data_IF_487980454638
#
_entry.id   IF_487980454638
#
_cell.length_a   1.000
_cell.length_b   1.000
_cell.length_c   1.000
_cell.angle_alpha   90.00
_cell.angle_beta   90.00
_cell.angle_gamma   90.00
#
_symmetry.space_group_name_H-M   'P 1'
#
loop_
_entity.id
_entity.type
_entity.pdbx_description
1 polymer ?
#
# COMPACT_ATOMS: atom_id res chain seq x y z
N UNK A 1 -16.53 -14.76 -25.98
CA UNK A 1 -15.58 -15.79 -25.27
C UNK A 1 -15.61 -17.40 -25.98
N UNK A 2 -14.62 -17.65 -26.64
CA UNK A 2 -14.34 -18.89 -27.34
C UNK A 2 -14.13 -20.07 -26.40
N UNK A 3 -15.04 -21.80 -26.61
CA UNK A 3 -14.81 -22.72 -26.13
C UNK A 3 -13.24 -22.94 -25.97
N UNK A 4 -13.01 -23.57 -24.83
CA UNK A 4 -11.36 -23.54 -24.24
C UNK A 4 -11.37 -25.03 -25.34
N UNK A 5 -11.96 -26.06 -25.76
CA UNK A 5 -11.95 -26.76 -26.95
C UNK A 5 -10.91 -26.47 -28.35
N UNK A 6 -10.83 -25.21 -28.24
CA UNK A 6 -10.40 -24.65 -29.54
C UNK A 6 -8.87 -24.35 -29.31
N UNK A 7 -8.18 -24.59 -28.20
CA UNK A 7 -6.75 -24.85 -28.11
C UNK A 7 -6.25 -26.35 -29.06
N UNK A 8 -6.99 -27.40 -28.73
CA UNK A 8 -6.96 -28.22 -29.87
C UNK A 8 -6.56 -28.50 -31.23
N UNK A 9 -7.27 -26.99 -31.68
CA UNK A 9 -7.05 -26.59 -32.91
C UNK A 9 -5.99 -26.02 -33.24
N UNK A 10 -5.06 -25.46 -31.88
CA UNK A 10 -4.23 -24.34 -32.36
C UNK A 10 -2.63 -25.37 -32.54
N UNK A 11 -1.55 -24.75 -33.13
CA UNK A 11 0.04 -25.50 -32.65
C UNK A 11 0.30 -25.66 -31.38
N UNK A 12 0.36 -26.34 -30.65
CA UNK A 12 0.76 -25.99 -29.30
C UNK A 12 2.03 -25.41 -29.09
N UNK A 13 3.06 -26.03 -30.32
CA UNK A 13 4.79 -25.15 -29.74
C UNK A 13 4.60 -23.91 -29.70
N UNK A 14 3.79 -23.12 -31.36
CA UNK A 14 3.63 -22.03 -30.87
C UNK A 14 2.92 -21.32 -30.04
N UNK A 15 1.51 -22.28 -29.24
CA UNK A 15 1.51 -21.84 -27.89
C UNK A 15 2.28 -21.77 -26.91
N UNK A 16 2.88 -22.39 -26.88
CA UNK A 16 3.54 -22.46 -25.58
C UNK A 16 5.26 -21.45 -26.14
N UNK A 17 5.83 -21.21 -27.16
CA UNK A 17 6.47 -20.52 -27.53
C UNK A 17 6.07 -18.93 -27.38
N UNK A 18 4.31 -18.34 -27.69
CA UNK A 18 4.17 -17.29 -27.11
C UNK A 18 3.60 -17.25 -25.82
N UNK A 19 3.26 -18.08 -25.03
CA UNK A 19 2.78 -17.76 -23.50
C UNK A 19 3.83 -18.05 -22.77
N UNK A 20 5.12 -18.68 -23.06
CA UNK A 20 5.92 -19.69 -22.11
C UNK A 20 5.61 -20.55 -21.43
N UNK A 21 4.26 -21.10 -21.60
CA UNK A 21 3.65 -22.06 -20.88
C UNK A 21 4.06 -23.13 -21.41
N UNK A 22 4.99 -24.25 -20.85
CA UNK A 22 5.08 -25.87 -21.28
C UNK A 22 4.64 -26.65 -21.69
N UNK A 23 5.28 -27.32 -22.34
CA UNK A 23 4.46 -27.69 -24.00
C UNK A 23 3.51 -29.31 -22.68
N UNK A 24 4.21 -29.63 -22.36
CA UNK A 24 3.79 -30.87 -21.28
C UNK A 24 2.61 -30.09 -20.67
N UNK A 25 2.06 -28.97 -20.43
CA UNK A 25 1.09 -29.05 -19.77
C UNK A 25 -0.32 -28.63 -20.81
N UNK A 26 0.34 -27.99 -21.90
CA UNK A 26 -1.05 -27.69 -22.94
C UNK A 26 -1.05 -29.14 -23.52
N UNK A 27 -0.13 -30.34 -23.64
CA UNK A 27 -0.44 -31.31 -23.86
C UNK A 27 -1.13 -32.04 -23.06
N UNK A 28 -1.55 -31.80 -21.49
CA UNK A 28 -2.11 -32.60 -20.75
C UNK A 28 -3.54 -31.80 -20.53
N UNK A 29 -3.59 -30.49 -21.15
CA UNK A 29 -4.78 -29.74 -20.65
C UNK A 29 -5.78 -30.20 -22.15
N UNK A 30 -5.09 -30.66 -23.31
CA UNK A 30 -5.27 -31.04 -24.69
C UNK A 30 -6.36 -32.08 -23.85
N UNK A 31 -5.26 -33.20 -23.69
CA UNK A 31 -6.48 -34.64 -22.95
C UNK A 31 -6.99 -34.49 -21.93
N UNK A 32 -6.95 -33.63 -21.54
CA UNK A 32 -8.28 -33.64 -20.03
C UNK A 32 -7.34 -34.67 -18.81
N UNK A 33 -6.06 -35.04 -19.02
CA UNK A 33 -4.99 -35.48 -17.86
C UNK A 33 -4.53 -34.48 -16.59
N UNK A 34 -6.12 -34.57 -15.57
CA UNK A 34 -6.09 -33.69 -14.79
C UNK A 34 -5.08 -34.29 -13.50
N UNK A 35 -4.43 -35.95 -13.30
CA UNK A 35 -3.32 -35.78 -12.48
C UNK A 35 -1.72 -35.20 -12.69
N UNK A 36 -1.64 -35.10 -14.34
CA UNK A 36 -0.21 -34.36 -15.00
C UNK A 36 -0.27 -32.78 -14.29
N UNK A 37 -2.43 -32.19 -14.70
CA UNK A 37 -2.34 -30.58 -14.73
C UNK A 37 -2.41 -30.37 -13.26
N UNK A 38 -2.15 -31.60 -12.44
CA UNK A 38 -2.18 -31.16 -11.05
C UNK A 38 -0.94 -30.67 -10.38
N UNK A 39 0.40 -30.89 -11.20
CA UNK A 39 1.55 -30.78 -10.65
C UNK A 39 1.25 -29.06 -11.12
N UNK A 40 1.08 -28.80 -12.12
CA UNK A 40 1.26 -27.17 -12.81
C UNK A 40 0.44 -26.46 -11.90
N UNK A 41 0.89 -25.22 -12.07
CA UNK A 41 -0.26 -23.87 -11.94
C UNK A 41 -1.24 -23.41 -12.66
N UNK A 42 -2.31 -24.31 -12.78
CA UNK A 42 -3.64 -24.63 -13.40
C UNK A 42 -4.18 -23.09 -13.92
N UNK A 43 -4.70 -23.12 -12.47
CA UNK A 43 -5.73 -21.86 -12.49
C UNK A 43 -5.19 -20.44 -13.31
N UNK A 44 -3.15 -20.44 -12.78
CA UNK A 44 -2.82 -19.29 -13.57
C UNK A 44 -2.31 -19.28 -15.31
N UNK A 45 -1.80 -20.85 -15.50
CA UNK A 45 -2.08 -20.91 -17.06
C UNK A 45 -3.31 -21.04 -17.94
N UNK A 46 -4.22 -21.03 -17.33
CA UNK A 46 -5.64 -20.91 -18.02
C UNK A 46 -5.70 -19.49 -17.94
N UNK A 47 -5.38 -18.65 -17.43
CA UNK A 47 -5.66 -17.47 -16.64
C UNK A 47 -4.57 -16.76 -18.46
N UNK A 48 -3.91 -16.89 -18.60
CA UNK A 48 -2.65 -16.79 -19.84
C UNK A 48 -3.26 -17.13 -21.10
N UNK A 49 -3.70 -17.91 -21.54
CA UNK A 49 -4.33 -18.89 -22.33
C UNK A 49 -5.98 -17.92 -22.39
N UNK A 50 -6.40 -17.93 -21.78
CA UNK A 50 -7.66 -17.24 -21.89
C UNK A 50 -7.34 -15.56 -22.51
N UNK A 51 -6.62 -15.11 -21.69
CA UNK A 51 -6.19 -13.69 -22.70
C UNK A 51 -5.75 -13.58 -24.09
N UNK A 52 -4.71 -14.46 -23.82
CA UNK A 52 -3.92 -14.57 -25.21
C UNK A 52 -4.43 -15.37 -26.22
N UNK A 53 -5.72 -16.18 -26.38
CA UNK A 53 -6.38 -16.63 -27.58
C UNK A 53 -7.82 -16.41 -27.13
N UNK A 54 -8.70 -15.29 -26.17
CA UNK A 54 -9.90 -15.23 -25.97
C UNK A 54 -10.75 -16.25 -25.50
N UNK A 55 -9.88 -17.62 -24.96
CA UNK A 55 -10.80 -18.78 -24.86
C UNK A 55 -11.19 -18.61 -23.39
N UNK A 56 -12.50 -19.50 -22.98
CA UNK A 56 -13.39 -19.59 -21.91
C UNK A 56 -13.59 -21.30 -21.29
N UNK A 57 -12.59 -21.01 -20.16
CA UNK A 57 -11.98 -22.39 -19.62
C UNK A 57 -13.26 -22.67 -18.14
N UNK A 58 -13.86 -22.48 -17.99
CA UNK A 58 -15.21 -21.92 -16.91
C UNK A 58 -15.72 -23.34 -16.67
N UNK A 59 -16.19 -24.20 -18.19
CA UNK A 59 -16.42 -25.63 -17.88
C UNK A 59 -15.16 -26.67 -17.38
N UNK A 60 -14.03 -26.09 -17.60
CA UNK A 60 -12.76 -26.78 -17.72
C UNK A 60 -12.28 -26.73 -16.30
N UNK A 61 -12.22 -25.82 -15.65
CA UNK A 61 -11.99 -25.70 -14.44
C UNK A 61 -12.89 -26.28 -13.40
N UNK A 62 -14.47 -25.95 -13.80
CA UNK A 62 -15.16 -27.24 -12.99
C UNK A 62 -15.16 -28.38 -13.18
N UNK A 63 -14.86 -29.15 -13.87
CA UNK A 63 -14.59 -30.82 -13.91
C UNK A 63 -13.25 -30.77 -13.22
N UNK A 64 -11.93 -30.11 -13.62
CA UNK A 64 -10.73 -29.82 -13.07
C UNK A 64 -10.68 -29.85 -11.06
N UNK A 65 -11.66 -29.13 -10.62
CA UNK A 65 -12.15 -28.76 -9.40
C UNK A 65 -12.90 -29.95 -8.65
N UNK A 66 -13.58 -30.32 -9.08
CA UNK A 66 -13.81 -31.94 -9.66
C UNK A 66 -13.14 -33.00 -8.94
N UNK A 67 -12.75 -33.15 -9.73
CA UNK A 67 -11.27 -34.03 -10.08
C UNK A 67 -10.31 -33.85 -8.84
N UNK A 68 -9.93 -32.65 -8.62
CA UNK A 68 -9.26 -32.93 -6.95
C UNK A 68 -9.77 -32.93 -5.55
N UNK A 69 -11.21 -32.68 -5.78
CA UNK A 69 -11.90 -32.82 -4.48
C UNK A 69 -12.32 -34.77 -4.56
N UNK A 70 -12.27 -35.31 -5.58
CA UNK A 70 -12.67 -36.88 -5.22
C UNK A 70 -11.34 -37.94 -5.00
N UNK A 71 -10.38 -36.97 -5.67
CA UNK A 71 -9.01 -37.44 -5.43
C UNK A 71 -7.51 -36.84 -4.41
N UNK A 72 -8.27 -35.92 -3.57
CA UNK A 72 -7.33 -35.67 -2.35
C UNK A 72 -8.31 -35.81 -0.95
N UNK A 73 -7.76 -36.75 -0.26
CA UNK A 73 -7.44 -36.62 1.10
C UNK A 73 -6.72 -35.83 1.85
N UNK A 74 -6.82 -34.75 2.58
CA UNK A 74 -6.16 -33.98 3.52
C UNK A 74 -5.51 -32.29 2.18
N UNK A 75 -6.01 -31.12 2.80
CA UNK A 75 -5.72 -29.97 2.21
C UNK A 75 -3.99 -29.59 2.31
N UNK A 76 -3.14 -30.55 2.48
CA UNK A 76 -1.97 -30.32 3.36
C UNK A 76 -0.77 -30.48 1.79
N UNK A 77 -0.91 -30.15 0.45
CA UNK A 77 0.24 -30.12 -0.03
C UNK A 77 0.00 -28.56 -1.24
N UNK A 78 -0.18 -27.91 -0.47
CA UNK A 78 0.31 -26.50 -1.04
C UNK A 78 1.57 -27.12 -2.54
N UNK A 79 0.81 -27.14 -3.86
CA UNK A 79 2.29 -26.87 -4.23
C UNK A 79 2.29 -25.37 -4.77
N UNK A 80 3.29 -24.87 -4.28
CA UNK A 80 3.30 -23.61 -3.98
C UNK A 80 3.45 -22.87 -5.53
N UNK A 81 1.64 -22.13 -5.19
CA UNK A 81 1.03 -21.70 -6.71
C UNK A 81 2.14 -20.40 -6.55
N UNK A 82 3.25 -20.16 -7.25
CA UNK A 82 3.94 -19.08 -7.85
C UNK A 82 2.76 -18.30 -8.06
N UNK A 83 2.53 -17.27 -7.23
CA UNK A 83 1.30 -16.11 -7.65
C UNK A 83 2.27 -14.85 -7.87
N UNK A 84 2.82 -14.50 -9.52
CA UNK A 84 3.53 -13.80 -10.15
C UNK A 84 1.98 -12.72 -9.63
N UNK A 85 2.50 -11.55 -8.77
CA UNK A 85 1.54 -10.38 -8.90
C UNK A 85 1.46 -9.50 -10.23
N UNK A 86 0.18 -10.28 -10.80
CA UNK A 86 0.73 -9.47 -12.18
C UNK A 86 -0.31 -7.67 -12.24
N UNK A 87 0.69 -6.83 -11.38
CA UNK A 87 0.21 -5.98 -10.71
C UNK A 87 0.85 -5.00 -12.24
N UNK A 88 0.48 -4.62 -13.43
CA UNK A 88 0.77 -3.90 -14.11
C UNK A 88 0.16 -3.42 -15.45
N UNK A 89 -1.14 -4.16 -15.26
CA UNK A 89 -2.48 -3.89 -16.55
C UNK A 89 -3.66 -3.62 -15.88
N UNK A 90 -3.82 -2.16 -15.71
CA UNK A 90 -5.06 -1.78 -15.25
C UNK A 90 -4.95 -1.60 -16.87
N UNK A 91 -6.48 -2.67 -16.67
CA UNK A 91 -7.42 -2.38 -17.87
C UNK A 91 -8.24 -1.75 -17.23
N UNK A 92 -7.82 0.11 -18.02
CA UNK A 92 -9.05 0.75 -17.78
C UNK A 92 -10.71 0.26 -17.67
N UNK A 93 -10.91 -0.30 -17.15
CA UNK A 93 -12.66 -1.05 -17.49
C UNK A 93 -13.10 1.19 -17.38
N UNK A 94 -13.76 0.97 -18.64
CA UNK A 94 -14.70 2.02 -18.59
C UNK A 94 -15.78 1.95 -17.53
N UNK A 95 -15.95 2.26 -16.85
CA UNK A 95 -16.93 2.40 -16.32
C UNK A 95 -17.69 3.19 -16.08
N UNK A 96 -18.90 2.77 -16.59
CA UNK A 96 -20.26 3.47 -17.15
C UNK A 96 -20.72 4.47 -15.91
N UNK A 97 -20.21 3.91 -15.07
CA UNK A 97 -20.50 4.87 -13.68
C UNK A 97 -20.88 6.49 -13.99
N UNK A 98 -19.76 7.24 -14.32
CA UNK A 98 -19.99 8.89 -14.58
C UNK A 98 -21.49 8.54 -15.55
N UNK A 99 -21.85 8.15 -16.82
CA UNK A 99 -22.75 8.52 -17.11
C UNK A 99 -23.96 8.05 -16.40
N UNK A 100 -24.22 7.21 -15.83
CA UNK A 100 -24.83 6.54 -14.72
C UNK A 100 -25.64 8.24 -13.80
N UNK A 101 -24.32 8.73 -13.25
CA UNK A 101 -24.52 9.99 -13.08
C UNK A 101 -24.50 10.96 -13.63
N UNK A 102 -24.83 11.46 -14.63
CA UNK A 102 -24.57 12.16 -15.97
C UNK A 102 -26.62 12.07 -15.89
N UNK A 103 -26.77 10.79 -16.19
CA UNK A 103 -28.44 10.27 -16.64
C UNK A 103 -29.60 11.12 -15.17
N UNK A 104 -28.66 10.40 -14.05
CA UNK A 104 -29.48 10.55 -13.04
C UNK A 104 -29.78 12.38 -13.04
N UNK A 105 -28.88 13.40 -13.66
CA UNK A 105 -28.60 14.51 -12.75
C UNK A 105 -29.63 15.34 -14.10
N UNK A 106 -29.40 14.58 -15.47
CA UNK A 106 -30.31 15.30 -16.47
C UNK A 106 -32.14 14.71 -16.05
N UNK A 107 -32.38 13.78 -15.69
CA UNK A 107 -33.72 13.24 -15.24
C UNK A 107 -34.26 14.10 -14.11
N UNK A 108 -33.59 14.64 -13.33
CA UNK A 108 -33.65 15.69 -12.20
C UNK A 108 -33.72 16.87 -12.35
N UNK A 109 -33.27 17.35 -13.75
CA UNK A 109 -34.17 18.33 -14.40
C UNK A 109 -34.92 18.56 -15.01
N UNK A 110 -34.82 17.82 -15.76
CA UNK A 110 -36.62 17.27 -16.58
C UNK A 110 -37.47 17.12 -15.53
N UNK A 111 -37.44 16.58 -14.16
CA UNK A 111 -38.01 16.63 -13.35
C UNK A 111 -38.48 17.61 -12.78
N UNK A 112 -37.72 18.67 -12.11
CA UNK A 112 -37.59 20.37 -11.53
C UNK A 112 -38.55 20.78 -12.77
N UNK A 113 -38.34 20.40 -14.24
CA UNK A 113 -39.02 21.79 -15.15
C UNK A 113 -40.36 21.24 -14.80
N UNK A 114 -40.90 19.90 -15.15
CA UNK A 114 -42.11 19.20 -15.29
C UNK A 114 -43.06 19.90 -13.67
N UNK A 115 -42.40 19.57 -12.32
CA UNK A 115 -43.10 19.83 -11.30
C UNK A 115 -42.82 21.32 -10.89
N UNK A 116 -42.27 22.41 -11.80
CA UNK A 116 -41.91 23.51 -11.57
C UNK A 116 -43.12 24.17 -10.70
N UNK A 117 -44.47 24.48 -11.66
CA UNK A 117 -45.59 25.33 -10.44
C UNK A 117 -45.81 24.58 -9.22
N UNK A 118 -45.89 22.88 -8.71
CA UNK A 118 -46.02 22.93 -7.96
C UNK A 118 -44.64 22.98 -6.62
N UNK A 119 -43.25 23.60 -7.64
CA UNK A 119 -42.61 23.31 -6.66
C UNK A 119 -42.73 25.14 -6.09
N UNK A 120 -42.97 25.70 -6.99
CA UNK A 120 -43.38 27.23 -6.88
C UNK A 120 -44.11 27.41 -6.06
N UNK A 121 -45.17 27.00 -5.49
CA UNK A 121 -46.12 26.87 -4.12
C UNK A 121 -45.23 26.49 -2.99
N UNK A 122 -44.31 25.76 -2.69
CA UNK A 122 -43.54 25.63 -1.53
C UNK A 122 -42.72 26.65 -1.47
N UNK A 123 -42.27 27.43 -2.25
CA UNK A 123 -41.57 28.71 -2.42
C UNK A 123 -41.80 29.62 -1.88
N UNK A 124 -43.88 30.36 -2.08
CA UNK A 124 -44.12 30.91 -2.45
C UNK A 124 -45.11 31.26 -1.15
N UNK A 125 -44.55 31.19 0.23
CA UNK A 125 -44.66 31.55 1.53
C UNK A 125 -43.91 31.32 2.23
N UNK A 126 -42.78 32.19 1.85
CA UNK A 126 -42.29 32.57 2.99
C UNK A 126 -41.71 34.38 2.78
N UNK A 127 -42.48 35.32 1.86
CA UNK A 127 -42.70 36.60 1.99
C UNK A 127 -44.34 37.19 2.76
N UNK A 128 -44.43 37.39 3.74
CA UNK A 128 -45.72 37.90 4.78
C UNK A 128 -45.73 37.14 5.84
N UNK A 129 -44.55 37.33 6.97
CA UNK A 129 -44.48 37.46 8.39
C UNK A 129 -43.53 37.80 8.96
N UNK A 130 -43.80 39.36 9.24
CA UNK A 130 -43.03 40.26 10.51
C UNK A 130 -43.65 39.67 11.37
N UNK A 131 -42.76 38.70 12.50
CA UNK A 131 -43.03 38.74 13.95
C UNK A 131 -42.11 38.97 14.70
N UNK A 132 -41.45 39.97 15.19
CA UNK A 132 -40.54 39.88 16.94
C UNK A 132 -39.50 39.33 16.81
N UNK A 133 -38.03 39.88 16.38
CA UNK A 133 -36.87 39.85 17.26
C UNK A 133 -36.07 40.78 16.96
N UNK A 134 -35.99 41.20 15.62
CA UNK A 134 -35.08 41.68 14.56
C UNK A 134 -35.16 43.56 15.26
N UNK A 135 -36.06 43.99 15.22
CA UNK A 135 -36.53 45.31 15.45
C UNK A 135 -36.11 45.95 16.92
N UNK A 136 -35.37 45.25 17.80
CA UNK A 136 -34.60 45.43 18.80
C UNK A 136 -32.62 46.09 18.54
N UNK A 137 -32.52 45.84 17.49
CA UNK A 137 -30.82 45.73 17.25
C UNK A 137 -30.86 47.10 17.22
N UNK A 138 -31.37 47.89 16.14
CA UNK A 138 -31.29 48.87 15.52
C UNK A 138 -31.73 50.12 16.23
N UNK A 139 -32.74 50.04 17.42
CA UNK A 139 -33.07 51.07 18.46
C UNK A 139 -31.67 50.84 19.78
N UNK A 140 -31.16 49.75 19.88
CA UNK A 140 -30.05 49.97 20.74
C UNK A 140 -28.74 50.25 20.70
N UNK A 141 -28.43 50.08 19.25
CA UNK A 141 -27.09 50.60 18.45
C UNK A 141 -27.70 52.28 18.42
N UNK A 142 -28.48 52.80 18.41
CA UNK A 142 -28.60 54.34 18.14
C UNK A 142 -28.69 55.43 19.48
N UNK A 143 -29.11 54.26 20.66
CA UNK A 143 -28.64 55.24 22.16
C UNK A 143 -27.05 55.42 22.27
N UNK A 144 -26.57 54.20 22.12
CA UNK A 144 -24.78 53.87 22.53
C UNK A 144 -23.72 54.62 21.23
N UNK A 145 -24.67 55.27 20.44
CA UNK A 145 -23.87 56.52 19.60
C UNK A 145 -23.93 57.71 19.80
N UNK A 146 -25.14 58.22 20.99
CA UNK A 146 -25.51 59.32 21.15
C UNK A 146 -24.77 59.53 22.53
N UNK A 147 -24.38 58.58 23.13
CA UNK A 147 -23.28 58.79 24.18
C UNK A 147 -22.01 59.19 24.05
N UNK A 148 -21.57 59.53 23.36
CA UNK A 148 -19.94 59.44 22.84
C UNK A 148 -19.81 60.83 22.09
N UNK A 149 -20.86 61.55 21.79
CA UNK A 149 -20.87 63.04 21.00
C UNK A 149 -20.15 64.01 21.46
N UNK A 150 -20.18 64.23 23.35
CA UNK A 150 -19.93 65.40 24.23
C UNK A 150 -18.60 65.67 24.52
N UNK A 151 -17.70 64.65 24.48
CA UNK A 151 -16.33 65.19 25.07
C UNK A 151 -15.16 65.06 23.86
N UNK A 152 -15.18 66.26 22.81
CA UNK A 152 -13.93 66.57 22.09
C UNK A 152 -13.43 67.02 22.60
N UNK A 153 -12.14 66.89 23.49
CA UNK A 153 -11.10 67.52 22.91
C UNK A 153 -9.92 66.64 22.83
N UNK A 154 -9.50 67.28 21.15
CA UNK A 154 -8.23 66.58 20.66
C UNK A 154 -6.90 67.19 21.63
N UNK A 155 -5.62 66.13 21.57
CA UNK A 155 -4.02 66.93 21.39
C UNK A 155 -3.08 65.60 21.21
N UNK A 156 -2.44 65.61 20.40
CA UNK A 156 -1.20 65.36 20.20
C UNK A 156 -0.54 63.86 20.39
N UNK A 157 0.47 63.36 19.56
CA UNK A 157 0.87 61.99 19.26
C UNK A 157 2.45 63.15 19.53
N UNK A 158 2.93 62.55 20.67
CA UNK A 158 4.06 62.37 20.44
C UNK A 158 4.93 61.20 22.28
N UNK A 159 5.82 60.61 21.79
CA UNK A 159 6.45 60.40 23.09
C UNK A 159 5.91 58.79 24.37
N UNK A 160 7.02 58.08 24.11
CA UNK A 160 8.09 57.77 25.22
C UNK A 160 7.16 56.42 26.10
N UNK A 161 8.21 55.07 25.92
CA UNK A 161 8.88 54.57 26.97
C UNK A 161 8.33 53.36 27.99
N UNK A 162 8.56 52.25 27.90
CA UNK A 162 9.41 51.44 28.93
C UNK A 162 8.56 50.86 30.28
N UNK A 163 8.55 49.26 30.48
CA UNK A 163 8.72 48.57 30.67
C UNK A 163 7.99 47.68 32.60
N UNK A 164 8.24 46.57 32.74
CA UNK A 164 8.12 45.86 33.63
C UNK A 164 6.93 45.40 34.16
N UNK A 165 6.77 44.04 34.06
CA UNK A 165 6.93 43.05 34.91
C UNK A 165 6.01 42.81 36.27
N UNK A 166 5.54 41.70 36.67
CA UNK A 166 5.85 41.07 36.50
C UNK A 166 4.84 39.91 37.89
N UNK A 167 4.59 38.41 37.38
CA UNK A 167 4.20 37.80 38.47
C UNK A 167 2.98 37.28 39.07
N UNK A 168 2.21 36.26 39.52
CA UNK A 168 2.90 34.77 39.93
C UNK A 168 1.59 33.64 39.72
N UNK A 169 2.18 32.33 39.34
CA UNK A 169 1.57 30.89 39.85
C UNK A 169 0.46 30.48 39.90
N UNK A 170 0.12 29.11 39.45
CA UNK A 170 0.82 27.90 40.11
C UNK A 170 0.97 26.52 39.47
N UNK A 171 1.84 25.67 39.81
CA UNK A 171 2.26 24.30 39.58
C UNK A 171 1.34 22.93 39.81
N UNK A 172 1.09 22.35 39.33
CA UNK A 172 1.73 20.91 39.64
C UNK A 172 1.00 19.57 40.06
N UNK A 173 0.68 18.25 39.20
CA UNK A 173 0.92 17.10 39.79
C UNK A 173 0.34 15.93 38.90
N UNK A 174 0.95 14.98 38.58
CA UNK A 174 1.19 13.38 37.77
C UNK A 174 0.36 12.68 39.08
N UNK A 175 0.39 11.43 39.03
CA UNK A 175 0.62 9.97 39.79
C UNK A 175 0.33 8.96 38.79
N UNK A 176 1.18 7.82 38.48
CA UNK A 176 1.26 6.44 37.82
C UNK A 176 0.55 5.57 38.98
N UNK A 177 0.20 4.18 38.69
CA UNK A 177 0.74 2.92 40.16
C UNK A 177 0.75 1.71 38.53
N UNK A 178 1.32 0.32 38.94
CA UNK A 178 1.16 -0.64 38.12
C UNK A 178 1.10 -2.12 38.81
N UNK A 179 0.75 -2.97 38.73
CA UNK A 179 1.13 -4.33 38.14
C UNK A 179 0.21 -5.64 38.44
N UNK A 180 0.51 -7.37 37.79
CA UNK A 180 0.85 -8.19 37.68
C UNK A 180 -0.28 -9.27 38.61
N UNK A 181 -0.79 -10.27 38.07
CA UNK A 181 0.28 -11.46 37.44
C UNK A 181 -0.94 -12.83 37.79
N UNK A 182 -0.70 -14.19 36.50
CA UNK A 182 -0.40 -15.29 36.98
C UNK A 182 -0.93 -16.41 35.78
N UNK A 183 -0.16 -17.75 35.88
CA UNK A 183 -0.15 -18.97 34.96
C UNK A 183 -1.32 -20.08 34.91
N UNK A 184 -0.58 -20.24 33.54
CA UNK A 184 -0.44 -21.99 33.93
C UNK A 184 -0.49 -22.97 32.53
N UNK A 185 0.32 -23.89 32.47
CA UNK A 185 0.68 -24.81 31.26
C UNK A 185 0.11 -26.42 30.72
N UNK A 186 0.48 -26.69 29.51
CA UNK A 186 1.50 -27.83 29.29
C UNK A 186 1.11 -28.11 27.88
N UNK A 187 2.60 -28.59 27.30
CA UNK A 187 3.18 -29.71 26.78
C UNK A 187 2.54 -30.29 25.11
N UNK A 188 3.17 -30.42 24.01
CA UNK A 188 4.55 -31.46 23.44
C UNK A 188 4.70 -31.01 22.48
N UNK A 189 5.89 -31.89 22.22
CA UNK A 189 7.15 -31.55 20.98
C UNK A 189 7.25 -32.08 20.56
N UNK A 190 7.65 -31.10 19.01
CA UNK A 190 8.59 -31.78 18.05
C UNK A 190 9.02 -30.50 17.22
N UNK A 191 10.48 -30.93 17.18
CA UNK A 191 11.99 -30.56 17.30
C UNK A 191 12.35 -29.99 15.32
N UNK A 192 12.47 -28.72 15.17
CA UNK A 192 14.02 -28.54 13.80
C UNK A 192 14.20 -27.19 14.19
N UNK A 193 15.51 -26.90 14.29
CA UNK A 193 16.05 -25.58 14.37
C UNK A 193 15.71 -24.46 13.53
N UNK A 194 15.39 -23.31 13.77
CA UNK A 194 14.72 -22.32 13.31
C UNK A 194 15.54 -20.97 14.44
N UNK A 195 16.69 -20.29 14.11
CA UNK A 195 17.22 -19.58 14.43
C UNK A 195 16.68 -18.23 14.23
N UNK A 196 15.46 -17.88 14.34
CA UNK A 196 14.67 -16.42 14.05
C UNK A 196 15.09 -15.42 15.00
N UNK A 197 16.42 -14.72 15.33
CA UNK A 197 17.33 -13.91 16.16
C UNK A 197 16.31 -12.18 15.91
N UNK A 198 15.39 -12.46 16.36
CA UNK A 198 15.12 -10.68 16.29
C UNK A 198 15.81 -9.64 17.21
N UNK A 199 16.36 -8.83 16.68
CA UNK A 199 17.63 -8.34 16.95
C UNK A 199 16.69 -6.72 17.47
N UNK A 200 16.34 -6.60 18.26
CA UNK A 200 15.59 -5.19 18.81
C UNK A 200 17.06 -4.87 19.09
N UNK A 201 17.52 -3.62 18.44
CA UNK A 201 18.83 -2.81 19.10
C UNK A 201 18.24 -1.49 19.34
N UNK A 202 18.49 -0.86 20.45
CA UNK A 202 18.03 0.39 21.60
C UNK A 202 18.84 1.28 20.34
N UNK A 203 17.84 2.33 20.02
CA UNK A 203 18.83 3.65 19.72
C UNK A 203 20.01 4.37 20.62
N UNK A 204 21.15 4.27 20.85
CA UNK A 204 21.95 5.11 21.75
C UNK A 204 22.48 6.28 20.95
N UNK A 205 21.77 7.50 21.23
CA UNK A 205 22.28 8.81 20.75
C UNK A 205 23.60 9.20 20.61
N UNK A 206 24.36 9.55 19.58
CA UNK A 206 25.13 10.34 19.72
C UNK A 206 25.78 11.45 18.58
N UNK A 207 25.12 12.88 19.03
CA UNK A 207 25.58 13.79 18.22
C UNK A 207 27.20 13.59 18.39
N UNK A 208 27.83 13.99 17.14
CA UNK A 208 28.91 14.37 16.62
C UNK A 208 29.30 14.55 15.09
N UNK A 209 29.27 15.88 14.74
CA UNK A 209 29.85 16.60 13.59
C UNK A 209 30.38 15.56 12.46
N UNK A 210 29.57 15.45 11.18
CA UNK A 210 29.33 14.89 10.27
C UNK A 210 30.65 15.68 9.22
N UNK A 211 31.90 15.10 8.71
CA UNK A 211 32.83 15.33 7.94
C UNK A 211 32.64 14.66 7.08
N UNK A 212 32.57 15.08 5.55
CA UNK A 212 32.43 14.49 4.19
C UNK A 212 32.64 13.80 4.12
N UNK A 213 33.04 12.64 4.77
CA UNK A 213 34.04 11.16 4.47
C UNK A 213 32.79 9.72 4.39
N UNK A 214 32.03 9.97 5.63
CA UNK A 214 31.12 8.87 6.14
C UNK A 214 30.40 8.46 5.03
N UNK A 215 29.81 9.52 4.14
CA UNK A 215 28.38 9.04 3.57
C UNK A 215 28.25 8.27 1.98
N UNK A 216 30.07 7.49 1.88
CA UNK A 216 30.26 6.60 0.36
C UNK A 216 29.81 5.24 1.19
N UNK A 217 30.21 4.81 2.05
CA UNK A 217 29.48 3.64 2.76
C UNK A 217 28.10 2.77 3.31
N UNK A 218 27.33 3.96 2.48
CA UNK A 218 25.82 3.56 3.24
C UNK A 218 25.15 4.16 2.04
N UNK A 219 24.05 3.16 1.77
CA UNK A 219 22.89 3.49 0.81
C UNK A 219 21.61 3.80 1.49
N UNK A 220 21.24 5.43 1.73
CA UNK A 220 20.06 5.43 2.67
C UNK A 220 18.66 4.85 1.44
N UNK A 221 17.72 4.83 2.27
CA UNK A 221 16.33 4.45 2.07
C UNK A 221 15.36 4.96 2.78
N UNK A 222 14.54 5.92 1.87
CA UNK A 222 12.94 6.56 2.20
C UNK A 222 12.19 5.44 2.24
N UNK A 223 11.09 5.70 2.97
CA UNK A 223 10.05 4.89 2.82
C UNK A 223 8.78 5.41 3.50
N UNK A 224 7.61 5.73 3.22
CA UNK A 224 6.42 6.10 3.98
C UNK A 224 5.70 5.07 4.45
N UNK A 225 5.53 3.68 4.66
CA UNK A 225 5.51 2.63 5.31
C UNK A 225 6.27 1.93 5.77
N UNK A 226 5.53 0.78 6.79
CA UNK A 226 6.49 -0.16 7.08
C UNK A 226 6.91 -1.45 6.17
N UNK A 227 8.28 -1.65 5.72
CA UNK A 227 8.58 -2.47 5.31
C UNK A 227 9.67 -3.29 6.03
N UNK A 228 9.10 -4.39 5.79
CA UNK A 228 9.94 -5.65 5.82
C UNK A 228 11.17 -5.73 4.72
N UNK A 229 12.90 -5.81 5.74
CA UNK A 229 14.17 -5.80 5.14
C UNK A 229 14.60 -7.36 5.69
N UNK A 230 14.98 -8.14 4.29
CA UNK A 230 15.64 -9.45 4.60
C UNK A 230 17.09 -8.94 3.66
N UNK A 231 18.06 -9.63 4.39
CA UNK A 231 19.58 -9.73 3.83
C UNK A 231 20.01 -10.98 3.82
N UNK A 232 20.90 -10.75 2.81
CA UNK A 232 21.83 -12.83 3.13
C UNK A 232 22.52 -12.82 2.49
N UNK A 233 23.80 -12.90 3.49
CA UNK A 233 25.40 -12.56 3.99
C UNK A 233 25.71 -13.62 2.19
N UNK A 234 26.70 -13.21 1.31
CA UNK A 234 27.28 -14.00 0.35
C UNK A 234 28.02 -14.72 0.67
N UNK A 235 28.91 -14.45 1.59
CA UNK A 235 30.16 -15.64 2.27
C UNK A 235 29.20 -16.72 2.59
N UNK A 236 28.57 -16.46 3.78
CA UNK A 236 27.56 -17.68 4.44
C UNK A 236 26.34 -18.02 4.81
N UNK A 237 25.77 -17.32 3.52
CA UNK A 237 24.65 -17.69 3.00
C UNK A 237 23.18 -17.16 4.26
N UNK A 238 23.82 -16.93 5.58
CA UNK A 238 23.05 -16.26 6.76
C UNK A 238 22.36 -15.38 5.98
N UNK A 239 20.62 -15.90 6.25
CA UNK A 239 19.53 -15.01 6.53
C UNK A 239 19.64 -13.94 7.76
N UNK A 240 19.19 -12.79 7.17
CA UNK A 240 18.46 -11.93 8.48
C UNK A 240 17.38 -10.84 8.11
N UNK A 241 16.29 -10.96 8.41
CA UNK A 241 15.66 -10.05 8.32
C UNK A 241 14.96 -9.25 9.66
N UNK A 242 14.16 -7.71 9.39
CA UNK A 242 13.99 -6.93 10.49
C UNK A 242 12.81 -5.93 9.26
N UNK A 243 12.26 -5.36 10.41
CA UNK A 243 11.19 -4.39 10.10
C UNK A 243 11.59 -3.05 10.06
N UNK A 244 11.07 -1.61 9.09
CA UNK A 244 11.94 -0.02 9.12
C UNK A 244 10.34 0.73 9.32
N UNK A 245 9.75 1.33 9.78
CA UNK A 245 8.76 1.90 9.82
C UNK A 245 9.18 3.74 9.48
N UNK A 246 10.20 3.52 9.33
CA UNK A 246 10.88 5.17 9.12
C UNK A 246 12.01 4.77 8.14
N UNK A 247 12.70 5.61 7.45
CA UNK A 247 14.27 5.96 6.83
C UNK A 247 15.05 5.15 7.42
N UNK A 248 15.65 4.22 6.39
CA UNK A 248 17.14 3.51 6.81
C UNK A 248 18.22 3.34 5.99
N UNK A 249 19.20 3.50 6.43
CA UNK A 249 20.64 3.11 6.06
C UNK A 249 21.09 1.76 6.14
N UNK A 250 21.74 0.47 5.13
CA UNK A 250 21.93 0.13 4.74
C UNK A 250 23.92 0.22 4.85
N UNK A 251 24.65 -0.72 5.41
CA UNK A 251 25.89 -0.35 5.27
C UNK A 251 26.36 -1.22 3.85
N UNK A 252 27.61 -0.74 3.01
CA UNK A 252 27.43 -1.39 2.16
C UNK A 252 29.15 -1.98 1.67
N UNK A 253 29.62 -2.26 3.05
CA UNK A 253 30.96 -3.32 3.53
C UNK A 253 30.60 -4.44 3.26
N UNK A 254 29.84 -5.14 3.13
CA UNK A 254 29.40 -6.36 3.29
C UNK A 254 29.03 -7.00 2.25
N UNK A 255 29.81 -8.26 1.54
CA UNK A 255 28.50 -8.62 -0.24
C UNK A 255 27.83 -9.31 0.91
N UNK A 256 26.39 -8.98 0.20
CA UNK A 256 25.14 -8.87 0.41
C UNK A 256 24.25 -9.29 -0.17
N UNK A 257 22.56 -9.96 -0.55
CA UNK A 257 21.69 -9.83 -1.35
C UNK A 257 21.18 -9.02 -0.14
N UNK A 258 20.00 -8.56 -0.88
CA UNK A 258 18.82 -7.87 0.34
C UNK A 258 17.56 -7.70 -0.56
N UNK A 259 16.48 -8.35 0.00
CA UNK A 259 14.96 -8.43 -0.50
C UNK A 259 14.57 -7.41 0.80
N UNK A 260 13.00 -6.28 -0.35
CA UNK A 260 12.44 -5.82 0.61
C UNK A 260 10.69 -6.15 0.25
N UNK A 261 10.00 -5.74 1.23
CA UNK A 261 8.68 -6.26 0.92
C UNK A 261 7.88 -5.38 -0.22
N UNK A 262 6.59 -5.25 -0.42
CA UNK A 262 5.89 -4.66 -1.19
C UNK A 262 5.85 -3.02 -1.41
N UNK A 263 6.24 -2.36 -0.34
CA UNK A 263 5.57 -1.30 -0.27
C UNK A 263 6.31 -0.55 -1.20
N UNK A 264 6.15 0.99 -1.70
CA UNK A 264 7.32 1.95 -2.29
C UNK A 264 8.50 2.56 -1.05
N UNK A 265 9.78 1.98 -2.31
CA UNK A 265 10.57 3.09 -1.88
C UNK A 265 11.79 4.02 -2.64
N UNK A 266 11.99 5.04 -1.96
CA UNK A 266 13.38 5.41 -2.66
C UNK A 266 14.65 4.94 -2.44
N UNK A 267 15.38 5.00 -3.28
CA UNK A 267 16.87 4.57 -2.49
C UNK A 267 17.84 5.64 -3.43
N UNK A 268 18.77 6.05 -2.62
CA UNK A 268 19.76 7.00 -2.97
C UNK A 268 21.44 5.93 -2.84
N UNK A 269 21.50 5.96 -3.56
CA UNK A 269 23.38 4.92 -3.88
C UNK A 269 24.03 5.78 -3.05
N UNK A 270 25.17 5.39 -3.69
CA UNK A 270 26.74 6.10 -3.26
C UNK A 270 26.83 7.24 -3.88
N UNK A 271 26.47 7.27 -4.93
CA UNK A 271 26.91 8.19 -6.24
C UNK A 271 25.98 9.44 -5.95
N UNK A 272 24.85 9.63 -4.64
CA UNK A 272 23.70 10.22 -4.82
C UNK A 272 22.73 9.92 -5.35
N UNK A 273 22.68 8.98 -6.76
CA UNK A 273 21.55 9.05 -7.01
C UNK A 273 20.20 8.35 -6.87
N UNK A 274 19.10 9.13 -7.09
CA UNK A 274 17.92 8.37 -6.64
C UNK A 274 17.22 7.87 -7.29
N UNK A 275 16.80 6.46 -7.00
CA UNK A 275 16.01 5.77 -7.85
C UNK A 275 14.58 5.39 -7.16
N UNK A 276 13.58 5.42 -7.43
CA UNK A 276 11.99 5.63 -6.92
C UNK A 276 11.62 3.99 -7.61
N UNK A 277 11.24 3.19 -6.54
CA UNK A 277 10.46 1.78 -6.81
C UNK A 277 8.87 2.11 -5.96
N UNK A 278 8.28 1.98 -7.03
CA UNK A 278 6.70 1.50 -6.35
C UNK A 278 6.04 0.21 -5.79
N UNK A 279 4.71 0.74 -5.10
CA UNK A 279 4.09 -1.01 -4.47
C UNK A 279 4.22 -1.52 -5.04
N UNK A 280 4.00 -3.03 -4.83
CA UNK A 280 3.25 -4.24 -5.72
C UNK A 280 4.51 -4.97 -5.79
N UNK A 281 5.74 -4.98 -6.03
CA UNK A 281 6.49 -5.85 -6.38
C UNK A 281 7.23 -5.67 -4.79
N UNK A 282 8.03 -7.50 -5.14
CA UNK A 282 9.25 -7.30 -3.93
C UNK A 282 10.44 -6.47 -4.81
N UNK A 283 11.21 -5.75 -4.05
CA UNK A 283 12.79 -5.17 -4.64
C UNK A 283 13.64 -6.28 -4.75
N UNK A 284 14.68 -6.19 -5.22
CA UNK A 284 16.48 -7.14 -4.84
C UNK A 284 17.31 -6.04 -5.40
N UNK A 285 17.99 -6.38 -4.46
CA UNK A 285 19.50 -5.59 -4.17
C UNK A 285 20.81 -6.55 -4.33
N UNK A 286 21.95 -6.26 -5.09
CA UNK A 286 22.82 -7.03 -5.16
C UNK A 286 23.98 -5.77 -3.91
N UNK A 287 24.62 -5.92 -2.98
CA UNK A 287 25.59 -5.19 -2.33
C UNK A 287 26.80 -6.11 -2.59
N UNK A 288 27.90 -5.19 -3.51
CA UNK A 288 29.15 -6.11 -3.01
C UNK A 288 30.06 -4.88 -3.87
N UNK A 289 31.44 -5.37 -3.74
CA UNK A 289 32.60 -4.44 -3.56
C UNK A 289 32.01 -2.99 -3.51
N UNK A 290 31.09 -2.31 -1.84
CA UNK A 290 30.91 -0.97 -1.46
C UNK A 290 29.98 -0.44 -2.67
N UNK A 291 28.97 -1.07 -3.49
CA UNK A 291 28.12 -0.60 -4.51
C UNK A 291 26.72 -1.48 -4.45
N UNK A 292 25.74 -0.41 -4.31
CA UNK A 292 24.27 -0.99 -4.08
C UNK A 292 23.66 -1.07 -5.82
N UNK A 293 23.18 -2.08 -6.36
CA UNK A 293 22.61 -1.99 -7.70
C UNK A 293 21.25 -2.57 -7.52
N UNK A 294 20.19 -2.69 -8.08
CA UNK A 294 19.16 -3.02 -8.49
C UNK A 294 19.22 -4.49 -9.18
N UNK A 295 18.32 -6.13 -9.06
CA UNK A 295 18.77 -6.98 -9.60
C UNK A 295 17.71 -7.72 -9.97
N UNK A 296 17.69 -8.66 -11.06
CA UNK A 296 16.62 -8.90 -11.42
C UNK A 296 16.10 -10.13 -10.21
N UNK A 297 14.61 -11.01 -10.45
CA UNK A 297 14.32 -11.87 -9.41
C UNK A 297 15.04 -13.12 -10.04
N UNK A 298 16.20 -13.31 -11.11
CA UNK A 298 16.41 -14.69 -11.91
C UNK A 298 17.92 -14.72 -11.27
N UNK A 299 18.37 -13.26 -11.25
CA UNK A 299 19.61 -12.88 -10.29
C UNK A 299 19.99 -12.94 -9.27
N UNK A 300 18.97 -12.46 -8.78
CA UNK A 300 18.73 -12.60 -7.01
C UNK A 300 18.69 -14.39 -6.69
N UNK A 301 18.29 -15.40 -7.36
CA UNK A 301 17.70 -16.51 -7.46
C UNK A 301 19.28 -17.49 -7.41
N UNK A 302 19.63 -16.94 -8.88
CA UNK A 302 21.16 -17.67 -9.01
C UNK A 302 22.27 -17.19 -7.96
N UNK A 303 22.29 -15.78 -7.58
CA UNK A 303 23.45 -15.32 -6.45
C UNK A 303 23.06 -16.04 -5.12
N UNK A 304 21.92 -16.30 -5.00
CA UNK A 304 21.46 -17.16 -3.76
C UNK A 304 20.82 -18.60 -3.67
N UNK A 305 22.57 -19.18 -4.80
CA UNK A 305 22.78 -20.73 -5.27
C UNK A 305 21.07 -21.58 -5.77
N UNK A 306 20.36 -20.56 -6.36
CA UNK A 306 18.95 -21.49 -6.82
C UNK A 306 17.87 -21.14 -5.72
N UNK A 307 18.23 -20.60 -4.89
CA UNK A 307 17.14 -20.68 -3.86
C UNK A 307 16.09 -19.49 -3.62
N UNK A 308 14.77 -19.38 -3.52
CA UNK A 308 14.08 -18.51 -3.21
C UNK A 308 14.51 -17.43 -1.61
N UNK A 309 14.05 -16.42 -1.47
CA UNK A 309 14.05 -15.81 -0.12
C UNK A 309 13.79 -16.88 1.21
#
# INVERSE_FOLDING_TARGET
MLNWKKIQELNLKEVAAKTQIELDFLEALVEKNFSVLSRFNVKGFLKILSREYELDFSDFNEEYEHYLNENNPNPQKKSKIIITKLEAYSQKTSSIWPFFIIFIILIIIVMTIYYFDTLKTLFKDEQNNTSATVINIIGQAQENLKSLENNVVIIDNDKIKEANQSYQNITTSNQNIQLQENEQNISTQNHTLENNQTLTHEEEILHTKTTKTDILNQAYFQTSTKIWIGLIDLKNLKKTSFVKEKDFNISLDKDQLMLTGAASLTMINQENQEHKFPAGNLKRFLIKDGKITSISAAEFIKLNKGKEW
#
